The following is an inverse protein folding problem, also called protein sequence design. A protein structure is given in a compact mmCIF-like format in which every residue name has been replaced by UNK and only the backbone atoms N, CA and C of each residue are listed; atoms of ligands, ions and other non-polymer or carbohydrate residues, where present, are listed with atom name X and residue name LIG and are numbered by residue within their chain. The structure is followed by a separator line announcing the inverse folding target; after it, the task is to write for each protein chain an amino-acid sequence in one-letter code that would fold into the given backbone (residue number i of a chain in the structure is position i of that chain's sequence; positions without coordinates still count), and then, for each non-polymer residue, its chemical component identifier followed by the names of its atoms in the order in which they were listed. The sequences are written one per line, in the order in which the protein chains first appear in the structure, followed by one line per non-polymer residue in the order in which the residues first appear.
data_IF_754125792744
#
_entry.id   IF_754125792744
#
_cell.length_a   1.000
_cell.length_b   1.000
_cell.length_c   1.000
_cell.angle_alpha   90.00
_cell.angle_beta   90.00
_cell.angle_gamma   90.00
#
_symmetry.space_group_name_H-M   'P 1'
#
loop_
_entity.id
_entity.type
_entity.pdbx_description
1 polymer ?
#
# COMPACT_ATOMS: atom_id res chain seq x y z
N UNK A 1 -7.27 9.73 -25.60
CA UNK A 1 -7.29 9.33 -24.37
C UNK A 1 -8.47 9.06 -23.76
N UNK A 2 -8.82 7.77 -23.76
CA UNK A 2 -10.25 7.81 -22.81
C UNK A 2 -9.81 8.11 -21.47
N UNK A 3 -10.79 9.13 -21.14
CA UNK A 3 -10.58 9.73 -19.56
C UNK A 3 -11.28 8.44 -18.94
N UNK A 4 -9.80 7.45 -18.14
CA UNK A 4 -10.25 6.30 -17.20
C UNK A 4 -10.72 6.71 -15.78
N UNK A 5 -11.76 7.06 -15.58
CA UNK A 5 -12.17 7.69 -14.11
C UNK A 5 -12.59 6.58 -13.61
N UNK A 6 -11.22 6.41 -12.22
CA UNK A 6 -11.16 5.63 -11.47
C UNK A 6 -12.30 5.53 -10.49
N UNK A 7 -12.78 4.38 -10.43
CA UNK A 7 -14.42 4.38 -9.76
C UNK A 7 -13.50 3.62 -8.74
N UNK A 8 -13.45 4.45 -7.42
CA UNK A 8 -13.15 4.17 -6.14
C UNK A 8 -14.07 2.82 -5.50
N UNK A 9 -15.46 3.56 -5.74
CA UNK A 9 -16.84 2.74 -5.15
C UNK A 9 -16.88 1.03 -5.40
N UNK A 10 -16.35 0.61 -6.23
CA UNK A 10 -15.99 -0.93 -6.61
C UNK A 10 -15.15 -1.55 -5.73
N UNK A 11 -14.10 -0.80 -5.76
CA UNK A 11 -12.73 -1.45 -4.94
C UNK A 11 -12.98 -1.58 -3.56
N UNK A 12 -13.65 -0.66 -2.78
CA UNK A 12 -14.33 -0.62 -1.48
C UNK A 12 -15.10 -1.72 -1.36
N UNK A 13 -16.66 -2.16 -2.04
CA UNK A 13 -16.65 -2.75 -2.27
C UNK A 13 -16.48 -4.32 -1.96
N UNK A 14 -15.62 -4.41 -3.11
CA UNK A 14 -14.63 -5.60 -2.86
C UNK A 14 -13.78 -5.91 -1.87
N UNK A 15 -12.85 -5.02 -1.36
CA UNK A 15 -12.45 -5.42 0.00
C UNK A 15 -13.26 -5.87 0.85
N UNK A 16 -13.97 -4.83 1.48
CA UNK A 16 -15.58 -5.10 2.54
C UNK A 16 -15.84 -6.45 2.48
N UNK A 17 -16.10 -7.16 1.07
CA UNK A 17 -16.40 -8.49 1.20
C UNK A 17 -15.76 -9.36 0.45
N UNK A 18 -14.19 -9.30 1.07
CA UNK A 18 -13.45 -10.36 0.52
C UNK A 18 -12.06 -10.51 1.74
N UNK A 19 -12.29 -9.61 2.54
CA UNK A 19 -11.10 -9.69 3.11
C UNK A 19 -11.52 -9.85 4.83
N UNK A 20 -10.96 -10.74 5.15
CA UNK A 20 -11.78 -11.66 6.81
C UNK A 20 -10.32 -10.55 7.86
N UNK A 21 -10.69 -10.05 8.35
CA UNK A 21 -10.59 -9.18 9.42
C UNK A 21 -8.95 -9.50 10.16
N UNK A 22 -8.21 -10.37 9.63
CA UNK A 22 -7.11 -10.42 9.75
C UNK A 22 -6.70 -8.87 10.09
N UNK A 23 -5.22 -8.68 11.14
CA UNK A 23 -4.05 -7.16 10.76
C UNK A 23 -3.26 -7.66 10.34
N UNK A 24 -3.23 -6.93 8.81
CA UNK A 24 -2.66 -6.82 7.92
C UNK A 24 -1.85 -5.46 8.17
N UNK A 25 -0.65 -5.60 7.19
CA UNK A 25 0.11 -4.19 7.36
C UNK A 25 0.53 -4.34 5.39
N UNK A 26 0.63 -2.66 4.80
CA UNK A 26 1.21 -2.77 3.63
C UNK A 26 2.79 -2.11 3.78
N UNK A 27 3.66 -2.48 2.49
CA UNK A 27 4.71 -1.77 2.80
C UNK A 27 5.22 -1.31 1.20
N UNK A 28 5.13 -0.11 0.87
CA UNK A 28 6.03 0.18 -0.26
C UNK A 28 7.18 0.16 -0.68
N UNK A 29 7.15 -0.40 -2.27
CA UNK A 29 8.35 -0.67 -2.50
C UNK A 29 8.57 0.18 -4.01
N UNK A 30 9.91 1.02 -3.90
CA UNK A 30 10.57 1.34 -5.58
C UNK A 30 10.27 2.84 -5.81
N UNK A 31 11.17 3.16 -6.43
CA UNK A 31 10.74 4.60 -6.63
C UNK A 31 9.72 5.18 -7.73
N UNK A 32 8.97 3.90 -8.17
CA UNK A 32 7.80 3.96 -9.30
C UNK A 32 6.39 3.64 -8.65
N UNK A 33 6.59 4.18 -7.26
CA UNK A 33 4.46 4.19 -7.06
C UNK A 33 3.84 3.20 -7.64
N UNK A 34 3.66 2.15 -7.29
CA UNK A 34 2.92 0.90 -8.20
C UNK A 34 3.70 -0.29 -7.13
N UNK A 35 4.48 -0.58 -6.92
CA UNK A 35 5.22 -2.06 -5.98
C UNK A 35 4.66 -1.60 -4.61
N UNK A 36 3.67 -2.80 -4.11
CA UNK A 36 3.50 -2.64 -2.53
C UNK A 36 3.26 -4.47 -2.14
N UNK A 37 3.42 -4.77 -0.77
CA UNK A 37 3.43 -6.00 -0.31
C UNK A 37 2.59 -5.90 0.93
N UNK A 38 1.49 -6.58 0.97
CA UNK A 38 0.63 -6.95 2.39
C UNK A 38 2.00 -8.10 3.39
N UNK A 39 1.77 -7.68 4.56
CA UNK A 39 2.67 -8.47 5.37
C UNK A 39 1.75 -9.01 6.45
N UNK A 40 2.13 -9.69 7.23
CA UNK A 40 1.76 -10.35 8.71
C UNK A 40 2.69 -9.54 9.79
N UNK A 41 2.47 -8.85 10.56
CA UNK A 41 3.55 -8.10 11.36
C UNK A 41 3.28 -8.40 12.73
N UNK A 42 4.34 -8.45 13.76
CA UNK A 42 3.81 -7.86 15.26
C UNK A 42 5.05 -6.76 15.99
N UNK A 43 4.36 -6.28 16.89
CA UNK A 43 5.40 -5.74 18.22
C UNK A 43 6.60 -6.11 18.47
N UNK A 44 6.88 -5.44 18.65
CA UNK A 44 8.99 -5.96 18.91
C UNK A 44 9.42 -6.30 20.50
N UNK A 45 7.69 -5.49 21.26
CA UNK A 45 7.62 -5.53 22.56
C UNK A 45 5.90 -6.08 22.56
N UNK A 46 5.84 -7.05 23.70
CA UNK A 46 4.75 -7.43 23.90
C UNK A 46 3.90 -6.80 24.72
N UNK A 47 4.24 -5.37 24.97
CA UNK A 47 3.19 -4.66 25.95
C UNK A 47 2.62 -3.63 24.38
N UNK A 48 3.63 -3.47 23.93
CA UNK A 48 3.42 -2.15 22.35
C UNK A 48 1.87 -2.36 22.68
N UNK A 49 1.27 -1.38 21.62
CA UNK A 49 -0.36 -1.67 21.27
C UNK A 49 0.24 -1.86 19.48
N UNK A 50 -0.67 -2.51 19.12
CA UNK A 50 -0.97 -2.79 17.22
C UNK A 50 -1.01 -1.73 16.83
N UNK A 51 -0.53 -1.29 15.94
CA UNK A 51 -0.60 -0.16 14.93
C UNK A 51 -2.03 0.00 14.39
N UNK A 52 -2.87 0.52 13.90
CA UNK A 52 -4.25 0.42 13.16
C UNK A 52 -4.09 -0.72 11.74
N UNK A 53 -4.66 -2.08 12.11
CA UNK A 53 -4.77 -2.58 9.87
C UNK A 53 -4.81 -1.90 9.03
N UNK A 54 -4.28 -2.52 8.30
CA UNK A 54 -4.43 -2.04 7.08
C UNK A 54 -2.94 -0.39 6.44
N UNK A 55 -2.69 -0.31 7.84
CA UNK A 55 -1.91 1.24 7.69
C UNK A 55 -0.33 0.47 7.01
N UNK A 56 0.33 1.75 6.73
CA UNK A 56 1.68 1.69 5.95
C UNK A 56 3.00 1.24 7.09
N UNK A 57 4.03 0.49 7.32
CA UNK A 57 4.60 0.05 8.18
C UNK A 57 5.70 1.22 7.40
N UNK A 58 6.65 1.57 7.69
CA UNK A 58 8.16 2.35 7.11
C UNK A 58 9.37 1.80 7.91
N UNK A 59 10.39 1.56 7.02
CA UNK A 59 11.35 1.47 7.35
C UNK A 59 11.92 2.12 8.44
N UNK A 60 12.34 1.46 9.90
CA UNK A 60 13.09 1.69 10.43
C UNK A 60 14.16 2.96 10.37
N UNK A 61 14.60 4.07 10.62
CA UNK A 61 15.64 5.14 10.02
C UNK A 61 16.81 4.24 10.35
N UNK A 62 17.55 3.10 11.50
CA UNK A 62 18.98 3.25 12.18
C UNK A 62 18.67 1.48 12.37
N UNK A 63 17.39 1.10 12.28
CA UNK A 63 17.64 -0.48 12.87
C UNK A 63 17.49 -1.40 11.70
N UNK A 64 17.77 -2.69 10.82
CA UNK A 64 17.88 -3.29 10.23
C UNK A 64 16.56 -4.35 10.43
N UNK A 65 15.64 -4.81 9.75
CA UNK A 65 14.85 -5.24 9.48
C UNK A 65 13.63 -5.04 10.27
N UNK A 66 13.48 -3.81 11.27
CA UNK A 66 12.13 -3.22 12.01
C UNK A 66 11.88 -2.22 11.26
N UNK A 67 10.55 -2.36 11.44
CA UNK A 67 9.22 -1.56 10.32
C UNK A 67 8.79 -0.58 11.69
N UNK A 68 8.14 0.33 11.33
CA UNK A 68 7.45 1.64 12.29
C UNK A 68 6.05 1.78 11.64
N UNK A 69 4.81 1.31 12.60
CA UNK A 69 3.58 1.81 11.89
C UNK A 69 3.17 3.07 12.50
N UNK A 70 2.12 3.03 12.43
CA UNK A 70 1.53 5.27 12.01
C UNK A 70 1.78 5.20 13.87
N UNK A 71 1.42 5.06 14.48
CA UNK A 71 1.68 5.11 16.28
C UNK A 71 2.74 4.85 16.63
N UNK A 72 3.81 4.50 15.94
CA UNK A 72 5.84 4.45 16.38
C UNK A 72 6.32 3.03 16.68
N UNK A 73 4.88 1.99 16.70
CA UNK A 73 5.21 1.14 17.15
C UNK A 73 6.22 0.15 16.15
N UNK A 74 7.48 0.23 16.83
CA UNK A 74 8.56 -0.76 16.09
C UNK A 74 7.62 -2.73 15.75
N UNK A 75 7.95 -2.86 14.93
CA UNK A 75 6.97 -4.14 14.02
C UNK A 75 8.14 -4.94 13.76
N UNK A 76 8.29 -6.11 13.57
CA UNK A 76 8.74 -7.30 13.31
C UNK A 76 8.10 -7.95 12.08
N UNK A 77 8.19 -8.06 11.01
CA UNK A 77 7.57 -8.98 10.06
C UNK A 77 7.33 -10.02 10.12
N UNK A 78 6.36 -11.27 10.48
CA UNK A 78 6.51 -12.56 10.48
C UNK A 78 6.47 -13.72 9.08
N UNK A 79 5.95 -13.28 8.35
CA UNK A 79 5.40 -13.79 6.90
C UNK A 79 5.14 -12.54 5.89
N UNK A 80 5.39 -13.12 4.78
CA UNK A 80 4.91 -12.36 3.57
C UNK A 80 3.79 -13.40 3.16
N UNK A 81 2.76 -12.47 3.36
CA UNK A 81 1.35 -12.79 3.03
C UNK A 81 1.21 -13.60 1.62
N UNK A 82 1.48 -14.71 0.95
CA UNK A 82 1.77 -15.20 -0.32
C UNK A 82 0.84 -16.37 -0.92
N UNK A 83 0.59 -16.97 -0.14
CA UNK A 83 -0.08 -18.43 -0.70
C UNK A 83 -1.47 -18.52 -0.01
N UNK A 84 -2.31 -17.90 1.37
CA UNK A 84 -4.14 -18.24 1.91
C UNK A 84 -4.47 -16.75 1.30
N UNK A 85 -3.78 -15.82 0.90
CA UNK A 85 -4.06 -14.64 1.12
C UNK A 85 -3.99 -13.98 -0.65
N UNK A 86 -4.02 -14.54 -1.32
CA UNK A 86 -3.67 -14.33 -3.07
C UNK A 86 -5.21 -13.59 -3.34
N UNK A 87 -6.19 -14.26 -3.15
CA UNK A 87 -7.68 -13.80 -3.36
C UNK A 87 -8.20 -12.38 -2.42
N UNK A 88 -7.46 -12.10 -1.44
CA UNK A 88 -7.51 -11.02 0.06
C UNK A 88 -6.78 -10.30 -0.79
N UNK A 89 -5.63 -10.04 -0.93
CA UNK A 89 -4.20 -10.07 -1.59
C UNK A 89 -4.55 -9.28 -2.50
N UNK A 90 -5.18 -9.63 -3.77
CA UNK A 90 -5.27 -9.69 -5.08
C UNK A 90 -6.62 -8.23 -5.12
N UNK A 91 -7.48 -8.14 -4.05
CA UNK A 91 -8.27 -7.11 -3.78
C UNK A 91 -7.86 -5.70 -2.77
N UNK A 92 -7.19 -6.08 -2.21
CA UNK A 92 -7.02 -4.64 -0.92
C UNK A 92 -5.51 -4.41 -1.90
N UNK A 93 -4.82 -5.10 -2.46
CA UNK A 93 -3.60 -4.62 -3.65
C UNK A 93 -4.05 -3.80 -4.69
N UNK A 94 -4.94 -4.19 -5.37
CA UNK A 94 -6.19 -3.18 -6.34
C UNK A 94 -6.46 -2.09 -5.64
N UNK A 95 -6.96 -2.34 -4.51
CA UNK A 95 -7.66 -0.69 -3.88
C UNK A 95 -6.06 0.00 -3.46
N UNK A 96 -5.22 -0.21 -3.04
CA UNK A 96 -4.28 0.94 -2.33
C UNK A 96 -3.83 0.73 -3.46
N UNK A 97 -3.07 0.07 -5.00
CA UNK A 97 -3.02 0.95 -5.99
C UNK A 97 -3.66 2.04 -6.61
N UNK A 98 -4.87 1.69 -6.74
CA UNK A 98 -5.91 2.90 -7.35
C UNK A 98 -6.10 4.10 -6.28
N UNK A 99 -6.13 4.06 -5.17
CA UNK A 99 -6.03 5.00 -4.13
C UNK A 99 -4.93 5.93 -4.71
N UNK A 100 -4.17 5.36 -4.53
CA UNK A 100 -2.39 5.98 -4.83
C UNK A 100 -2.69 6.58 -5.91
N UNK A 101 -2.95 5.83 -7.36
CA UNK A 101 -3.35 6.80 -8.65
C UNK A 101 -3.97 7.77 -8.44
N UNK A 102 -5.47 7.67 -7.96
CA UNK A 102 -6.42 8.49 -7.66
C UNK A 102 -5.52 9.93 -6.49
N UNK A 103 -5.17 9.75 -5.26
CA UNK A 103 -4.16 10.98 -5.10
C UNK A 103 -2.79 11.31 -6.03
N UNK A 104 -2.85 10.58 -6.62
CA UNK A 104 -1.34 11.47 -7.83
C UNK A 104 -1.67 11.69 -8.81
N UNK A 105 -2.61 11.68 -9.79
CA UNK A 105 -3.23 11.63 -10.61
C UNK A 105 -2.79 13.29 -11.45
N UNK A 106 -3.07 13.62 -10.43
CA UNK A 106 -2.64 15.37 -11.08
C UNK A 106 -1.48 15.68 -11.75
N UNK A 107 -0.07 15.16 -10.56
CA UNK A 107 0.84 15.34 -10.70
C UNK A 107 1.53 14.73 -11.79
N UNK A 108 1.18 13.21 -12.12
CA UNK A 108 1.05 11.87 -13.20
C UNK A 108 0.75 12.72 -14.48
N UNK A 109 -0.39 13.33 -14.85
CA UNK A 109 -0.92 14.27 -15.87
C UNK A 109 -0.13 15.11 -16.11
N UNK A 110 0.75 15.91 -14.94
CA UNK A 110 1.27 16.71 -15.18
C UNK A 110 3.14 16.52 -15.84
N UNK A 111 3.11 15.45 -15.30
CA UNK A 111 4.85 14.90 -15.96
C UNK A 111 4.65 14.53 -17.73
N UNK A 112 3.16 13.92 -17.69
CA UNK A 112 3.20 13.25 -18.88
C UNK A 112 3.09 14.56 -20.07
N UNK A 113 2.29 15.45 -19.26
CA UNK A 113 2.40 16.56 -20.40
C UNK A 113 3.71 17.48 -20.65
N UNK A 114 4.38 17.57 -19.38
CA UNK A 114 5.69 18.40 -19.54
C UNK A 114 6.48 17.45 -20.20
N UNK A 115 6.80 16.14 -20.64
CA UNK A 115 7.39 15.07 -21.04
C UNK A 115 7.09 15.53 -22.79
N UNK A 116 5.55 15.45 -22.95
CA UNK A 116 5.24 15.86 -24.37
C UNK A 116 5.68 17.03 -24.83
N UNK A 117 5.89 17.95 -24.62
CA UNK A 117 6.01 19.02 -24.53
C UNK A 117 7.97 19.21 -24.96
N UNK A 118 8.56 18.22 -24.31
CA UNK A 118 10.34 18.59 -24.36
C UNK A 118 10.35 17.54 -25.29
N UNK A 119 9.79 16.85 -25.75
CA UNK A 119 9.94 15.98 -27.13
C UNK A 119 9.29 16.94 -28.36
N UNK A 120 8.38 17.57 -28.08
CA UNK A 120 8.47 18.49 -29.38
C UNK A 120 9.03 19.89 -29.53
N UNK A 121 9.61 20.19 -28.79
CA UNK A 121 10.90 21.38 -28.95
C UNK A 121 12.38 20.86 -29.69
#
# INVERSE_FOLDING_TARGET
MKNISVDLSISIEEMRNHTDLWPWYWLSYGEKYYAFATVSAFPCRESDPYPRPGTELKPHETKDNIWVGENGTEMIIDDWITNIEQQNGDVICRFIALAHWHLLEKDIKKIFQESEESINS
#
